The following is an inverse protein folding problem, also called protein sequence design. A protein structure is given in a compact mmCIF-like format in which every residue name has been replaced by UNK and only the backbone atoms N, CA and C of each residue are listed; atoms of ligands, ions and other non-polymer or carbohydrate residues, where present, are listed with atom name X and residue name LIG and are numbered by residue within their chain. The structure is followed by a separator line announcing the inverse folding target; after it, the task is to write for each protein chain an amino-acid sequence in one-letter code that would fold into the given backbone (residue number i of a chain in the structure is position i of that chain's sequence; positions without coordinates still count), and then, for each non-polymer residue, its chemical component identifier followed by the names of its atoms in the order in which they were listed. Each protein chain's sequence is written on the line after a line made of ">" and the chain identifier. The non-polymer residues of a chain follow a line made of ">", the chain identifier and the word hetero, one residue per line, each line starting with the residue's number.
data_IF_264289146861
#
_entry.id   IF_264289146861
#
_cell.length_a   1.000
_cell.length_b   1.000
_cell.length_c   1.000
_cell.angle_alpha   90.00
_cell.angle_beta   90.00
_cell.angle_gamma   90.00
#
_symmetry.space_group_name_H-M   'P 1'
#
loop_
_entity.id
_entity.type
_entity.pdbx_description
1 polymer ?
#
# COMPACT_ATOMS: atom_id res chain seq x y z
N UNK A 1 -15.77 -34.41 37.19
CA UNK A 1 -14.85 -33.55 36.46
C UNK A 1 -14.26 -33.57 35.45
N UNK A 2 -15.30 -33.23 34.63
CA UNK A 2 -15.27 -33.91 32.68
C UNK A 2 -15.90 -32.87 32.00
N UNK A 3 -16.86 -31.90 33.40
CA UNK A 3 -17.09 -30.54 31.74
C UNK A 3 -16.34 -29.79 31.34
N UNK A 4 -15.25 -29.29 31.96
CA UNK A 4 -14.14 -28.30 31.43
C UNK A 4 -13.23 -28.94 30.36
N UNK A 5 -13.13 -29.84 30.45
CA UNK A 5 -12.41 -30.17 28.62
C UNK A 5 -13.20 -30.27 27.31
N UNK A 6 -14.73 -30.17 27.42
CA UNK A 6 -15.45 -29.50 26.38
C UNK A 6 -15.74 -28.18 25.80
N UNK A 7 -15.02 -27.25 26.45
CA UNK A 7 -15.18 -26.25 26.63
C UNK A 7 -13.76 -25.12 25.87
N UNK A 8 -12.63 -26.02 26.32
CA UNK A 8 -11.19 -25.80 25.49
C UNK A 8 -11.44 -26.19 24.06
N UNK A 9 -12.26 -26.98 23.73
CA UNK A 9 -12.22 -27.78 22.54
C UNK A 9 -12.78 -26.83 21.54
N UNK A 10 -13.65 -25.69 21.74
CA UNK A 10 -14.36 -25.10 21.16
C UNK A 10 -13.50 -23.81 20.61
N UNK A 11 -12.94 -23.05 21.57
CA UNK A 11 -11.74 -22.14 21.34
C UNK A 11 -11.01 -22.31 20.25
N UNK A 12 -11.08 -23.05 19.18
CA UNK A 12 -9.89 -23.11 18.37
C UNK A 12 -10.42 -23.50 16.62
N UNK A 13 -11.63 -22.92 16.55
CA UNK A 13 -12.27 -22.47 15.06
C UNK A 13 -12.56 -21.59 15.42
N UNK A 14 -12.45 -20.93 13.75
CA UNK A 14 -12.73 -19.36 13.24
C UNK A 14 -11.37 -18.63 13.98
N UNK A 15 -10.45 -18.89 13.28
CA UNK A 15 -9.44 -17.55 12.87
C UNK A 15 -8.99 -18.24 11.31
N UNK A 16 -10.00 -18.56 10.56
CA UNK A 16 -9.86 -18.48 9.26
C UNK A 16 -10.21 -16.82 8.67
N UNK A 17 -9.26 -16.21 8.75
CA UNK A 17 -9.30 -14.88 7.98
C UNK A 17 -8.55 -15.28 6.28
N UNK A 18 -9.99 -15.45 5.92
CA UNK A 18 -10.10 -15.85 4.47
C UNK A 18 -9.25 -14.30 3.99
N UNK A 19 -8.11 -14.81 3.34
CA UNK A 19 -6.96 -13.54 2.91
C UNK A 19 -7.64 -14.28 1.01
N UNK A 20 -8.70 -13.87 1.21
CA UNK A 20 -9.64 -14.10 -0.58
C UNK A 20 -9.61 -12.73 -0.86
N UNK A 21 -8.92 -11.95 -0.96
CA UNK A 21 -8.71 -10.98 -2.11
C UNK A 21 -7.02 -10.67 -2.26
N UNK A 22 -6.68 -11.59 -2.77
CA UNK A 22 -5.62 -11.95 -3.81
C UNK A 22 -6.74 -11.30 -5.16
N UNK A 23 -6.42 -10.68 -5.42
CA UNK A 23 -6.90 -9.57 -7.35
C UNK A 23 -7.45 -10.78 -8.24
N UNK A 24 -8.63 -10.72 -7.89
CA UNK A 24 -9.06 -10.73 -9.77
C UNK A 24 -8.40 -10.65 -10.67
N UNK A 25 -7.96 -11.75 -11.23
CA UNK A 25 -7.54 -10.82 -12.54
C UNK A 25 -8.32 -10.12 -13.47
N UNK A 26 -7.65 -9.08 -13.92
CA UNK A 26 -7.80 -8.26 -15.29
C UNK A 26 -6.95 -8.44 -16.22
N UNK A 27 -7.40 -8.75 -17.48
CA UNK A 27 -6.92 -9.66 -18.96
C UNK A 27 -5.96 -8.47 -19.07
N UNK A 28 -4.51 -8.59 -19.62
CA UNK A 28 -3.96 -7.90 -20.18
C UNK A 28 -4.64 -7.75 -21.56
N UNK A 29 -5.74 -6.56 -21.31
CA UNK A 29 -6.26 -5.72 -23.13
C UNK A 29 -5.16 -5.17 -23.67
N UNK A 30 -5.08 -5.10 -24.82
CA UNK A 30 -3.53 -4.73 -26.23
C UNK A 30 -3.36 -3.69 -25.73
N UNK A 31 -2.73 -2.98 -24.91
CA UNK A 31 -2.64 -1.40 -24.98
C UNK A 31 -2.72 -0.84 -23.28
N UNK A 32 -2.74 -1.66 -22.23
CA UNK A 32 -2.92 -1.22 -21.40
C UNK A 32 -1.72 -0.20 -20.87
N UNK A 33 -2.32 1.17 -20.26
CA UNK A 33 -1.64 1.60 -19.05
C UNK A 33 -0.11 1.95 -19.31
N UNK A 34 0.38 1.52 -20.32
CA UNK A 34 2.00 1.86 -20.56
C UNK A 34 2.41 1.22 -20.89
N UNK A 35 2.60 1.74 -22.59
CA UNK A 35 3.58 0.42 -23.71
C UNK A 35 5.03 -0.08 -23.02
N UNK A 36 5.45 0.42 -22.14
CA UNK A 36 6.77 0.37 -21.54
C UNK A 36 6.98 0.21 -19.94
N UNK A 37 5.70 0.51 -19.06
CA UNK A 37 6.02 0.69 -17.72
C UNK A 37 4.84 0.02 -17.22
N UNK A 38 5.64 -1.08 -16.24
CA UNK A 38 4.54 -2.41 -15.74
C UNK A 38 4.23 -1.59 -14.66
N UNK A 39 3.47 -1.01 -14.54
CA UNK A 39 2.58 -0.15 -13.64
C UNK A 39 2.06 -0.90 -12.19
N UNK A 40 1.79 -1.77 -12.20
CA UNK A 40 1.50 -3.23 -11.08
C UNK A 40 2.67 -3.25 -10.72
N UNK A 41 4.04 -3.65 -10.94
CA UNK A 41 5.21 -3.98 -10.21
C UNK A 41 5.66 -2.86 -9.65
N UNK A 42 5.77 -1.83 -10.57
CA UNK A 42 6.50 -0.97 -10.02
C UNK A 42 6.05 0.34 -9.01
N UNK A 43 4.59 0.19 -9.12
CA UNK A 43 3.71 0.77 -7.95
C UNK A 43 3.85 0.04 -6.60
N UNK A 44 3.65 -1.09 -6.63
CA UNK A 44 4.20 -2.30 -5.45
C UNK A 44 5.37 -2.53 -5.00
N UNK A 45 6.52 -2.24 -5.93
CA UNK A 45 7.69 -2.49 -4.83
C UNK A 45 7.89 -0.83 -4.59
N UNK A 46 7.48 0.05 -4.85
CA UNK A 46 7.37 1.39 -4.03
C UNK A 46 6.82 1.31 -2.74
N UNK A 47 5.37 0.60 -2.71
CA UNK A 47 4.91 0.43 -1.59
C UNK A 47 5.51 -0.34 -0.68
N UNK A 48 6.25 -1.65 -0.99
CA UNK A 48 6.95 -2.24 -0.51
C UNK A 48 8.28 -1.69 0.08
N UNK A 49 9.05 -0.77 -0.50
CA UNK A 49 9.86 0.29 0.09
C UNK A 49 9.42 0.95 0.73
N UNK A 50 7.94 1.92 0.58
CA UNK A 50 7.45 2.69 1.62
C UNK A 50 7.44 2.34 3.15
N UNK A 51 6.25 0.78 3.11
CA UNK A 51 6.09 0.05 3.96
C UNK A 51 7.20 -0.33 4.58
N UNK A 52 8.29 -0.58 4.42
CA UNK A 52 9.56 -1.14 4.99
C UNK A 52 10.20 0.31 5.76
N UNK A 53 10.36 1.26 4.51
CA UNK A 53 10.92 2.59 5.25
C UNK A 53 9.80 2.77 6.79
N UNK A 54 8.85 2.62 6.41
CA UNK A 54 7.88 3.13 7.56
C UNK A 54 7.79 2.43 9.00
N UNK A 55 7.93 0.94 9.09
CA UNK A 55 8.49 -0.03 9.76
C UNK A 55 9.59 0.57 10.29
N UNK A 56 10.67 0.60 9.97
CA UNK A 56 12.41 1.15 9.79
C UNK A 56 11.97 2.40 10.81
N UNK A 57 11.42 2.95 10.32
CA UNK A 57 11.09 4.58 11.49
C UNK A 57 10.48 4.19 12.80
N UNK A 58 9.46 3.77 12.47
CA UNK A 58 8.38 3.26 13.88
C UNK A 58 9.06 2.64 14.70
N UNK A 59 10.22 1.71 14.36
CA UNK A 59 10.93 0.97 15.49
C UNK A 59 12.25 1.70 15.66
N UNK A 60 12.64 2.51 15.25
CA UNK A 60 14.07 3.63 15.15
C UNK A 60 13.56 4.94 15.12
N UNK A 61 12.54 5.83 15.46
CA UNK A 61 12.89 7.10 15.22
C UNK A 61 13.31 8.45 15.09
N UNK A 62 14.80 7.56 14.51
CA UNK A 62 16.06 8.45 14.14
C UNK A 62 15.14 9.45 12.78
N UNK A 63 16.67 11.26 13.14
CA UNK A 63 16.35 11.47 11.66
C UNK A 63 16.89 10.92 10.52
N UNK A 64 17.67 9.90 10.61
CA UNK A 64 17.85 8.82 9.37
C UNK A 64 16.65 8.30 8.55
N UNK A 65 16.25 6.97 9.71
CA UNK A 65 15.62 6.82 9.06
C UNK A 65 13.73 7.59 9.24
N UNK A 66 13.53 8.67 9.28
CA UNK A 66 12.53 9.45 9.32
C UNK A 66 12.83 9.69 7.72
N UNK A 67 13.93 10.48 7.61
CA UNK A 67 14.76 11.16 5.76
C UNK A 67 13.93 9.70 4.85
N UNK A 68 14.81 8.57 5.28
CA UNK A 68 14.66 7.65 4.67
C UNK A 68 12.99 7.09 4.37
N UNK A 69 12.37 7.47 5.57
CA UNK A 69 10.45 7.50 5.23
C UNK A 69 10.30 8.35 4.57
N UNK A 70 10.46 9.40 4.41
CA UNK A 70 10.20 10.84 3.52
C UNK A 70 10.55 10.30 1.84
N UNK A 71 11.90 10.38 1.91
CA UNK A 71 12.14 9.36 0.48
C UNK A 71 11.31 8.48 -0.10
N UNK A 72 11.28 7.41 0.49
CA UNK A 72 10.51 6.41 -0.50
C UNK A 72 8.55 6.63 0.07
N UNK A 73 8.26 7.95 0.73
CA UNK A 73 7.32 8.18 0.38
C UNK A 73 7.32 9.26 -1.02
N UNK A 74 7.90 9.81 -1.02
CA UNK A 74 7.80 10.38 -2.35
C UNK A 74 8.16 9.95 -3.57
N UNK A 75 9.05 8.69 -3.31
CA UNK A 75 9.40 7.95 -4.09
C UNK A 75 7.78 7.42 -4.69
N UNK A 76 7.18 6.69 -3.73
CA UNK A 76 5.64 5.98 -3.82
C UNK A 76 4.60 7.21 -5.10
N UNK A 77 4.57 8.38 -4.29
CA UNK A 77 3.83 9.30 -4.98
C UNK A 77 4.26 10.08 -6.65
N UNK A 78 5.37 9.55 -6.51
CA UNK A 78 5.62 10.00 -8.30
C UNK A 78 5.67 8.58 -9.05
N UNK A 79 5.49 7.41 -8.43
CA UNK A 79 5.38 6.29 -9.09
C UNK A 79 3.69 5.99 -9.00
N UNK A 80 2.94 6.40 -7.85
CA UNK A 80 1.44 6.87 -8.35
C UNK A 80 0.61 8.36 -9.33
N UNK A 81 1.61 9.42 -9.47
CA UNK A 81 1.45 10.15 -10.38
C UNK A 81 1.81 9.82 -11.53
N UNK A 82 2.63 8.99 -12.19
CA UNK A 82 3.28 8.70 -13.29
C UNK A 82 2.37 7.64 -14.03
N UNK A 83 1.00 6.98 -12.90
CA UNK A 83 -0.02 6.02 -13.58
C UNK A 83 -1.50 6.82 -13.68
N UNK A 84 -1.48 8.20 -13.37
CA UNK A 84 -2.66 8.87 -13.59
C UNK A 84 -3.20 8.67 -14.70
N UNK A 85 -2.86 8.75 -16.08
CA UNK A 85 -3.59 8.32 -17.19
C UNK A 85 -4.09 7.15 -17.16
N UNK A 86 -3.88 6.26 -16.00
CA UNK A 86 -4.25 4.91 -16.11
C UNK A 86 -6.19 5.00 -15.34
N UNK A 87 -6.02 6.28 -14.34
CA UNK A 87 -7.03 6.61 -14.10
C UNK A 87 -8.53 6.73 -14.60
N UNK A 88 -9.61 5.96 -14.28
CA UNK A 88 -10.90 6.42 -15.45
C UNK A 88 -11.44 8.03 -14.77
N UNK A 89 -11.81 8.85 -15.68
CA UNK A 89 -11.91 9.77 -15.97
C UNK A 89 -13.12 10.07 -14.68
N UNK A 90 -14.06 9.27 -14.50
CA UNK A 90 -15.16 9.37 -13.55
C UNK A 90 -14.34 9.33 -11.73
N UNK A 91 -13.02 9.39 -11.69
CA UNK A 91 -12.07 9.25 -10.54
C UNK A 91 -10.89 9.96 -10.58
N UNK A 92 -10.57 10.43 -11.85
CA UNK A 92 -9.46 11.54 -11.67
C UNK A 92 -9.49 12.52 -11.02
N UNK A 93 -10.49 13.19 -10.61
CA UNK A 93 -10.38 14.43 -9.36
C UNK A 93 -10.35 13.82 -8.15
N UNK A 94 -10.78 12.89 -8.09
CA UNK A 94 -10.41 12.41 -6.43
C UNK A 94 -9.17 11.84 -6.33
N UNK A 95 -8.42 11.25 -7.66
CA UNK A 95 -7.42 10.51 -7.51
C UNK A 95 -5.96 11.91 -7.08
N UNK A 96 -6.03 12.47 -8.34
CA UNK A 96 -5.80 14.03 -8.05
C UNK A 96 -5.77 14.67 -6.70
N UNK A 97 -6.60 14.69 -5.83
CA UNK A 97 -6.49 15.16 -4.54
C UNK A 97 -6.08 14.58 -3.91
N UNK A 98 -6.45 12.95 -3.72
CA UNK A 98 -5.49 11.80 -2.59
C UNK A 98 -3.85 12.42 -3.03
N UNK A 99 -3.48 12.40 -4.26
CA UNK A 99 -1.72 12.45 -4.65
C UNK A 99 -1.84 14.26 -3.72
N UNK A 100 -2.18 15.09 -3.75
CA UNK A 100 -2.14 16.35 -3.28
C UNK A 100 -2.52 16.48 -1.98
N UNK A 101 -3.23 15.70 -1.02
CA UNK A 101 -3.47 15.21 -0.23
C UNK A 101 -2.23 14.90 1.29
N UNK A 102 -1.65 13.84 0.06
CA UNK A 102 -0.38 13.40 0.57
C UNK A 102 0.63 13.68 0.10
N UNK A 103 1.15 14.67 -0.93
CA UNK A 103 2.33 15.21 -1.01
C UNK A 103 2.02 16.35 0.54
N UNK A 104 0.85 17.40 0.57
CA UNK A 104 1.31 17.95 1.22
C UNK A 104 1.49 17.26 3.03
N UNK A 105 1.06 16.05 3.06
CA UNK A 105 1.11 15.70 4.31
C UNK A 105 2.43 15.34 4.28
N UNK A 106 3.24 14.58 3.43
CA UNK A 106 4.77 14.72 3.39
C UNK A 106 5.94 15.76 3.62
N UNK A 107 5.23 16.80 3.22
CA UNK A 107 5.85 18.48 2.97
C UNK A 107 5.72 18.62 4.09
N UNK A 108 4.30 18.56 5.40
CA UNK A 108 4.34 18.91 7.20
C UNK A 108 5.36 17.69 7.84
N UNK A 109 5.91 16.61 7.06
CA UNK A 109 6.52 15.72 8.05
C UNK A 109 7.49 16.47 7.65
N UNK A 110 7.95 16.54 9.40
CA UNK A 110 9.47 17.27 9.81
C UNK A 110 9.95 15.87 10.44
N UNK A 111 11.36 16.05 10.09
CA UNK A 111 12.76 14.97 10.24
C UNK A 111 13.77 16.46 10.24
#
# INVERSE_FOLDING_TARGET
>A
MSSFLKFSAFLLITFTITLSTACSKDNPGPGGCAANFNWTVELQDEANVLSNAAQAYAQDPTTENCNTYKDAYQDYLDAAEDIDFCVPAADQAAYDAAIEDARDSLDDLQC
#
